data_IF_642749480874
#
_entry.id   IF_642749480874
#
_cell.length_a   1.000
_cell.length_b   1.000
_cell.length_c   1.000
_cell.angle_alpha   90.00
_cell.angle_beta   90.00
_cell.angle_gamma   90.00
#
_symmetry.space_group_name_H-M   'P 1'
#
loop_
_entity.id
_entity.type
_entity.pdbx_description
1 polymer ?
#
# COMPACT_ATOMS: atom_id res chain seq x y z
N UNK A 1 10.70 33.10 4.76
CA UNK A 1 9.89 31.84 4.33
C UNK A 1 8.50 31.75 4.57
N UNK A 2 7.64 32.68 3.49
CA UNK A 2 6.30 32.50 3.70
C UNK A 2 5.49 31.33 3.75
N UNK A 3 4.28 31.46 5.06
CA UNK A 3 3.43 29.82 5.50
C UNK A 3 3.07 29.43 4.18
N UNK A 4 2.83 30.10 3.19
CA UNK A 4 2.18 29.41 1.82
C UNK A 4 2.96 28.62 1.28
N UNK A 5 4.20 28.74 1.27
CA UNK A 5 5.36 28.11 0.89
C UNK A 5 5.76 27.06 1.37
N UNK A 6 5.79 26.86 3.10
CA UNK A 6 5.53 25.40 3.27
C UNK A 6 4.40 24.53 3.51
N UNK A 7 2.88 25.22 3.53
CA UNK A 7 2.24 24.09 3.02
C UNK A 7 1.77 23.71 1.77
N UNK A 8 2.16 24.37 0.52
CA UNK A 8 2.67 23.99 -0.79
C UNK A 8 3.44 22.98 -0.84
N UNK A 9 4.66 23.43 -0.08
CA UNK A 9 5.66 22.12 -0.39
C UNK A 9 5.17 20.77 1.03
N UNK A 10 5.22 21.05 1.87
CA UNK A 10 4.09 19.88 2.65
C UNK A 10 3.31 19.25 1.28
N UNK A 11 2.44 19.75 1.25
CA UNK A 11 1.28 19.37 0.28
C UNK A 11 2.01 18.70 -1.37
N UNK A 12 3.08 19.10 -1.42
CA UNK A 12 3.61 18.56 -2.50
C UNK A 12 4.61 17.53 -2.52
N UNK A 13 5.24 17.28 -1.05
CA UNK A 13 6.11 16.33 -0.30
C UNK A 13 5.13 15.21 -0.22
N UNK A 14 3.82 15.69 0.22
CA UNK A 14 2.50 14.46 0.65
C UNK A 14 2.23 14.04 -0.50
N UNK A 15 1.89 14.82 -1.42
CA UNK A 15 1.53 13.99 -2.86
C UNK A 15 2.63 13.08 -3.17
N UNK A 16 3.70 13.96 -3.50
CA UNK A 16 5.10 12.88 -3.87
C UNK A 16 5.04 11.73 -2.87
N UNK A 17 5.42 11.54 -1.82
CA UNK A 17 5.36 10.18 -1.07
C UNK A 17 4.10 9.50 -1.09
N UNK A 18 2.67 9.95 -1.40
CA UNK A 18 1.62 9.10 -1.68
C UNK A 18 1.32 9.07 -3.08
N UNK A 19 2.07 9.12 -3.77
CA UNK A 19 2.13 8.87 -5.14
C UNK A 19 3.44 7.92 -5.59
N UNK A 20 4.35 7.85 -4.58
CA UNK A 20 5.68 6.50 -4.75
C UNK A 20 4.96 5.51 -3.76
N UNK A 21 3.81 5.78 -2.93
CA UNK A 21 3.31 4.73 -2.08
C UNK A 21 1.93 3.78 -2.64
N UNK A 22 1.59 4.74 -3.92
CA UNK A 22 0.58 3.54 -4.62
C UNK A 22 1.34 3.30 -5.54
N UNK A 23 2.63 2.91 -5.63
CA UNK A 23 3.05 1.53 -6.70
C UNK A 23 1.79 0.83 -7.03
N UNK A 24 1.51 0.81 -8.04
CA UNK A 24 0.29 -0.01 -8.33
C UNK A 24 0.82 -1.40 -8.25
N UNK A 25 1.14 -2.18 -7.33
CA UNK A 25 1.51 -3.35 -7.20
C UNK A 25 0.36 -4.20 -7.52
N UNK A 26 0.28 -5.38 -8.24
CA UNK A 26 -0.84 -5.91 -9.05
C UNK A 26 -1.15 -6.63 -7.54
N UNK A 27 -2.59 -6.56 -7.16
CA UNK A 27 -2.60 -7.42 -6.15
C UNK A 27 -1.78 -8.97 -5.74
N UNK A 28 -2.19 -9.86 -6.99
CA UNK A 28 -1.32 -10.85 -7.68
C UNK A 28 0.24 -11.18 -6.86
N UNK A 29 0.94 -10.12 -7.71
CA UNK A 29 2.09 -9.74 -7.28
C UNK A 29 2.38 -9.47 -5.98
N UNK A 30 1.78 -8.75 -4.94
CA UNK A 30 2.11 -8.85 -3.62
C UNK A 30 1.79 -10.53 -3.09
N UNK A 31 0.85 -11.12 -3.50
CA UNK A 31 0.66 -12.66 -2.88
C UNK A 31 1.41 -13.48 -3.02
N UNK A 32 2.14 -12.90 -4.03
CA UNK A 32 3.13 -14.15 -4.88
C UNK A 32 4.12 -14.08 -4.51
N UNK A 33 4.92 -12.61 -3.86
CA UNK A 33 5.90 -12.34 -3.26
C UNK A 33 6.26 -12.44 -1.73
N UNK A 34 4.71 -12.70 -1.01
CA UNK A 34 4.49 -13.01 0.08
C UNK A 34 4.73 -14.40 0.28
N UNK A 35 4.69 -15.29 -1.15
CA UNK A 35 4.76 -16.83 -1.12
C UNK A 35 5.96 -16.97 -1.31
N UNK A 36 6.63 -16.08 -1.86
CA UNK A 36 8.46 -16.69 -1.95
C UNK A 36 9.50 -16.29 -0.72
N UNK A 37 8.64 -15.10 0.01
CA UNK A 37 9.18 -15.15 0.93
C UNK A 37 9.03 -15.71 2.31
N UNK A 38 7.92 -17.42 2.64
CA UNK A 38 7.45 -18.57 3.15
C UNK A 38 6.78 -18.10 4.26
N UNK A 39 5.81 -16.63 3.91
CA UNK A 39 4.91 -16.64 5.59
C UNK A 39 3.94 -17.97 5.38
N UNK A 40 3.54 -17.89 6.55
CA UNK A 40 2.89 -19.05 7.17
C UNK A 40 1.48 -18.86 6.82
N UNK A 41 0.89 -19.84 6.46
CA UNK A 41 -0.64 -19.89 5.52
C UNK A 41 -1.42 -19.43 6.78
N UNK A 42 -1.14 -18.94 7.43
CA UNK A 42 -1.79 -19.04 8.93
C UNK A 42 -2.39 -17.30 8.81
N UNK A 43 -0.75 -16.54 8.59
CA UNK A 43 -0.60 -15.30 8.34
C UNK A 43 -1.44 -14.63 7.04
N UNK A 44 -1.01 -15.32 5.83
CA UNK A 44 -1.12 -15.01 4.93
C UNK A 44 -2.74 -15.05 4.90
N UNK A 45 -3.58 -15.36 5.15
CA UNK A 45 -4.96 -15.74 5.04
C UNK A 45 -5.31 -14.72 5.67
N UNK A 46 -4.86 -14.37 6.72
CA UNK A 46 -5.65 -13.44 7.56
C UNK A 46 -5.56 -11.96 7.00
N UNK A 47 -4.46 -11.92 6.31
CA UNK A 47 -3.73 -10.64 5.64
C UNK A 47 -5.10 -10.63 4.41
N UNK A 48 -5.17 -11.69 3.80
CA UNK A 48 -6.25 -12.07 2.66
C UNK A 48 -7.51 -11.35 2.81
N UNK A 49 -7.63 -12.21 3.96
CA UNK A 49 -9.53 -12.07 4.47
C UNK A 49 -9.68 -10.26 4.81
N UNK A 50 -8.56 -9.61 5.67
CA UNK A 50 -8.80 -8.05 5.58
C UNK A 50 -8.89 -7.32 4.39
N UNK A 51 -8.08 -7.51 3.70
CA UNK A 51 -7.97 -7.01 1.88
C UNK A 51 -9.26 -7.57 1.35
N UNK A 52 -9.47 -8.74 1.15
CA UNK A 52 -10.97 -8.66 0.74
C UNK A 52 -12.25 -8.66 0.96
N UNK A 53 -12.16 -8.69 2.43
CA UNK A 53 -13.54 -8.36 3.05
C UNK A 53 -13.64 -6.60 3.46
N UNK A 54 -12.46 -5.85 2.79
CA UNK A 54 -12.50 -4.55 3.01
C UNK A 54 -13.67 -3.74 2.37
N UNK A 55 -14.63 -2.79 3.22
CA UNK A 55 -15.09 -1.56 2.67
C UNK A 55 -15.01 -0.24 3.36
N UNK A 56 -15.07 0.88 2.45
CA UNK A 56 -14.75 2.00 2.91
C UNK A 56 -15.80 2.54 3.17
N UNK A 57 -16.61 3.77 4.00
CA UNK A 57 -17.36 4.55 3.89
C UNK A 57 -16.66 6.32 3.58
N UNK A 58 -17.39 6.97 3.30
CA UNK A 58 -17.13 8.61 2.74
C UNK A 58 -17.22 9.53 4.02
N UNK A 59 -16.95 10.01 4.81
CA UNK A 59 -17.56 11.12 5.75
C UNK A 59 -17.85 12.68 4.95
N UNK A 60 -18.56 12.81 4.54
CA UNK A 60 -18.80 14.18 4.18
C UNK A 60 -19.53 14.69 4.56
N UNK A 61 -19.47 16.48 4.97
CA UNK A 61 -20.47 16.94 5.58
C UNK A 61 -20.91 16.64 6.85
N UNK A 62 -20.50 15.39 7.85
CA UNK A 62 -21.04 14.60 8.87
C UNK A 62 -21.95 14.10 8.56
N UNK A 63 -22.06 13.50 7.01
CA UNK A 63 -23.33 12.47 6.30
C UNK A 63 -22.54 11.30 6.44
N UNK A 64 -22.05 10.34 6.46
CA UNK A 64 -21.33 8.84 5.95
C UNK A 64 -22.38 8.54 5.33
N UNK A 65 -21.39 8.52 3.55
CA UNK A 65 -21.72 7.13 2.45
C UNK A 65 -22.05 5.57 2.83
N UNK A 66 -22.92 5.30 1.77
CA UNK A 66 -22.57 3.78 2.02
C UNK A 66 -21.24 3.04 1.55
N UNK A 67 -21.50 1.59 2.15
CA UNK A 67 -20.01 1.41 1.94
C UNK A 67 -19.71 0.63 0.96
N UNK A 68 -18.64 1.46 0.37
CA UNK A 68 -18.11 0.97 -0.98
C UNK A 68 -17.05 -0.16 -0.41
N UNK A 69 -17.26 -1.03 -1.58
CA UNK A 69 -16.07 -2.24 -1.65
C UNK A 69 -15.45 -1.76 -2.47
N UNK A 70 -13.86 -2.30 -1.93
CA UNK A 70 -12.98 -1.87 -2.30
C UNK A 70 -11.92 -2.97 -3.07
N UNK A 71 -11.93 -2.33 -4.37
CA UNK A 71 -11.60 -3.52 -5.31
C UNK A 71 -10.17 -3.48 -5.50
N UNK A 72 -9.94 -2.49 -5.71
CA UNK A 72 -8.56 -2.48 -5.82
C UNK A 72 -7.97 -1.20 -4.76
N UNK A 73 -6.11 -1.28 -4.82
CA UNK A 73 -5.15 -0.38 -4.44
C UNK A 73 -5.23 -0.79 -2.50
N UNK A 74 -4.27 0.00 -1.33
CA UNK A 74 -3.99 -0.43 -0.36
C UNK A 74 -4.78 0.64 0.68
N UNK A 75 -4.56 0.48 1.54
CA UNK A 75 -5.61 1.12 2.70
C UNK A 75 -4.68 1.96 3.56
N UNK A 76 -4.21 3.38 2.73
CA UNK A 76 -3.43 4.54 3.43
C UNK A 76 -3.72 4.78 4.80
N UNK A 77 -2.62 5.23 5.54
CA UNK A 77 -2.21 5.18 6.87
C UNK A 77 -2.19 3.76 7.48
N UNK A 78 -2.58 2.39 7.15
CA UNK A 78 -2.37 1.30 7.85
C UNK A 78 -1.44 0.47 7.61
N UNK A 79 -0.50 0.21 8.48
CA UNK A 79 0.78 -0.47 9.21
C UNK A 79 0.45 -1.50 8.11
N UNK A 80 -0.56 -2.41 7.81
CA UNK A 80 -0.47 -3.50 7.18
C UNK A 80 -0.13 -3.11 5.40
N UNK A 81 -0.58 -1.92 5.05
CA UNK A 81 -0.27 -1.35 3.77
C UNK A 81 1.51 -1.32 3.92
N UNK A 82 1.91 -0.53 4.48
CA UNK A 82 3.21 -0.64 4.78
C UNK A 82 4.07 -1.56 4.72
N UNK A 83 3.95 -2.63 5.24
CA UNK A 83 4.36 -3.88 5.58
C UNK A 83 4.71 -4.79 4.17
N UNK A 84 3.11 -4.45 3.61
CA UNK A 84 2.95 -5.49 2.03
C UNK A 84 3.83 -4.59 1.18
N UNK A 85 4.18 -3.46 1.51
CA UNK A 85 4.96 -2.76 0.37
C UNK A 85 6.23 -2.95 0.58
N UNK A 86 6.70 -2.89 1.83
CA UNK A 86 8.21 -3.38 2.14
C UNK A 86 8.85 -4.83 1.53
N UNK A 87 7.58 -5.95 1.65
CA UNK A 87 8.05 -7.15 1.16
C UNK A 87 7.97 -7.27 -0.47
N UNK A 88 7.15 -6.37 -1.04
CA UNK A 88 7.50 -6.47 -1.95
C UNK A 88 8.76 -5.19 -2.87
N UNK A 89 9.03 -4.29 -1.82
CA UNK A 89 10.13 -3.37 -2.36
C UNK A 89 11.33 -4.70 -2.41
N UNK A 90 11.15 -5.17 -0.95
CA UNK A 90 12.38 -6.20 -1.10
C UNK A 90 12.88 -7.48 -2.05
N UNK A 91 11.52 -7.79 -2.49
CA UNK A 91 11.73 -8.54 -3.47
C UNK A 91 11.97 -8.04 -4.53
N UNK A 92 11.64 -7.02 -5.35
CA UNK A 92 12.43 -6.10 -5.96
C UNK A 92 13.87 -5.62 -5.95
N UNK A 93 14.15 -5.53 -4.52
CA UNK A 93 15.68 -5.17 -4.36
C UNK A 93 16.42 -6.50 -4.59
N UNK A 94 16.00 -7.07 -4.15
CA UNK A 94 16.71 -8.59 -4.33
C UNK A 94 16.54 -9.03 -6.13
N UNK A 95 15.85 -9.38 -6.28
CA UNK A 95 15.66 -9.39 -7.82
C UNK A 95 16.39 -8.58 -8.78
N UNK A 96 16.66 -7.31 -8.13
CA UNK A 96 17.44 -5.94 -9.10
C UNK A 96 18.92 -6.54 -9.03
N UNK A 97 19.49 -6.98 -7.69
CA UNK A 97 20.45 -6.95 -7.05
C UNK A 97 21.26 -8.26 -7.69
N UNK A 98 20.66 -9.14 -7.88
CA UNK A 98 20.66 -10.66 -8.57
C UNK A 98 20.85 -10.60 -9.54
N UNK A 99 20.20 -9.73 -10.77
CA UNK A 99 20.70 -9.81 -12.01
C UNK A 99 21.43 -8.21 -12.01
N UNK A 100 22.44 -7.99 -11.45
CA UNK A 100 23.41 -6.74 -11.51
C UNK A 100 24.63 -7.80 -10.88
N UNK A 101 24.82 -8.88 -10.36
CA UNK A 101 25.78 -9.43 -10.28
C UNK A 101 25.94 -11.30 -10.82
N UNK A 102 24.92 -11.35 -12.32
CA UNK A 102 25.08 -12.13 -13.42
C UNK A 102 25.92 -11.41 -14.28
#
# INVERSE_FOLDING_TARGET
>A
MNSKSLSTWYSLITKKLSTILTVSITETCAWEALRRKGLPEKIFGLIEAQYRAFSCRVLYNGVLSDPIRVVAGVRQECILSSLLFLIVFDEILVGAIDCELK
#
